data_IF_745862967520
#
_entry.id   IF_745862967520
#
_cell.length_a   1.000
_cell.length_b   1.000
_cell.length_c   1.000
_cell.angle_alpha   90.00
_cell.angle_beta   90.00
_cell.angle_gamma   90.00
#
_symmetry.space_group_name_H-M   'P 1'
#
loop_
_entity.id
_entity.type
_entity.pdbx_description
1 polymer ?
#
# COMPACT_ATOMS: atom_id res chain seq x y z
N UNK A 1 -12.73 -9.65 17.16
CA UNK A 1 -10.89 -9.61 17.29
C UNK A 1 -10.76 -8.56 18.14
N UNK A 2 -9.51 -9.31 19.07
CA UNK A 2 -9.12 -8.05 19.99
C UNK A 2 -7.88 -7.64 19.25
N UNK A 3 -8.29 -6.78 18.55
CA UNK A 3 -7.02 -5.95 17.73
C UNK A 3 -5.61 -5.65 18.90
N UNK A 4 -4.36 -5.54 18.98
CA UNK A 4 -3.39 -5.33 19.75
C UNK A 4 -3.64 -3.48 19.67
N UNK A 5 -3.42 -2.76 21.21
CA UNK A 5 -3.44 -1.40 21.15
C UNK A 5 -3.02 -0.40 20.65
N UNK A 6 -1.31 -1.45 20.02
CA UNK A 6 -0.55 -0.61 19.85
C UNK A 6 -0.30 -0.40 17.81
N UNK A 7 -0.98 -0.93 17.41
CA UNK A 7 -1.72 -0.77 16.24
C UNK A 7 -3.20 -0.02 16.21
N UNK A 8 -3.06 1.11 14.84
CA UNK A 8 -4.28 1.65 14.59
C UNK A 8 -4.28 1.39 12.92
N UNK A 9 -5.37 1.05 12.60
CA UNK A 9 -5.57 0.98 10.99
C UNK A 9 -6.10 2.47 10.79
N UNK A 10 -5.68 3.19 9.20
CA UNK A 10 -6.21 4.23 9.20
C UNK A 10 -6.82 3.98 8.00
N UNK A 11 -7.87 3.77 7.59
CA UNK A 11 -9.24 3.33 6.39
C UNK A 11 -9.33 4.89 5.76
N UNK A 12 -9.18 4.61 4.70
CA UNK A 12 -9.36 5.66 3.46
C UNK A 12 -10.88 5.36 2.63
N UNK A 13 -11.90 5.52 3.06
CA UNK A 13 -12.93 4.60 2.04
C UNK A 13 -12.93 4.72 0.76
N UNK A 14 -12.75 6.40 0.23
CA UNK A 14 -12.91 6.61 -1.51
C UNK A 14 -11.63 5.75 -1.86
N UNK A 15 -10.86 5.45 -1.29
CA UNK A 15 -9.24 5.02 -1.55
C UNK A 15 -9.38 3.09 -1.84
N UNK A 16 -10.55 3.44 -0.98
CA UNK A 16 -10.26 1.40 -0.49
C UNK A 16 -9.07 1.17 0.42
N UNK A 17 -8.21 1.99 1.10
CA UNK A 17 -6.92 1.60 1.32
C UNK A 17 -6.45 1.88 3.23
N UNK A 18 -5.69 0.94 3.44
CA UNK A 18 -5.40 0.87 4.83
C UNK A 18 -4.28 1.45 4.85
N UNK A 19 -3.93 2.12 5.82
CA UNK A 19 -2.44 3.09 6.19
C UNK A 19 -2.35 2.45 7.87
N UNK A 20 -1.08 2.12 8.47
CA UNK A 20 -1.10 1.64 9.72
C UNK A 20 -0.35 2.18 10.64
N UNK A 21 -0.76 2.78 11.54
CA UNK A 21 -0.02 3.38 12.22
C UNK A 21 0.38 2.37 13.50
N UNK A 22 1.89 2.05 13.86
CA UNK A 22 2.53 1.19 14.96
C UNK A 22 2.89 1.61 15.99
N UNK A 23 3.10 1.76 16.86
CA UNK A 23 4.03 2.31 18.20
C UNK A 23 3.75 1.60 19.51
N UNK A 24 5.15 1.63 19.73
CA UNK A 24 6.08 1.06 20.71
C UNK A 24 6.83 2.03 21.55
N UNK A 25 6.61 2.02 23.18
CA UNK A 25 7.36 3.10 24.18
C UNK A 25 7.44 4.21 23.42
N UNK A 26 8.11 5.08 23.03
CA UNK A 26 9.00 6.29 22.50
C UNK A 26 8.72 6.12 21.00
N UNK A 27 8.92 4.88 20.41
CA UNK A 27 9.14 5.07 18.82
C UNK A 27 7.16 4.99 18.07
N UNK A 28 7.38 5.02 16.91
CA UNK A 28 6.05 4.84 16.07
C UNK A 28 7.20 4.33 14.49
N UNK A 29 6.53 3.51 14.38
CA UNK A 29 6.29 3.36 12.64
C UNK A 29 5.04 3.46 11.60
N UNK A 30 5.24 4.06 10.43
CA UNK A 30 3.74 3.82 9.43
C UNK A 30 4.09 3.29 8.59
N UNK A 31 3.19 2.96 7.92
CA UNK A 31 3.30 1.47 6.78
C UNK A 31 2.00 1.89 5.80
N UNK A 32 2.86 2.05 4.37
CA UNK A 32 1.74 2.78 3.41
C UNK A 32 0.91 4.10 4.21
N UNK A 33 1.59 5.38 4.05
CA UNK A 33 1.25 6.60 4.24
C UNK A 33 0.58 6.94 2.87
N UNK A 34 -0.70 7.62 3.16
CA UNK A 34 -1.36 9.03 2.50
C UNK A 34 -0.53 10.10 2.11
N UNK A 35 -0.72 10.63 0.92
CA UNK A 35 -0.17 11.72 0.95
C UNK A 35 -0.25 13.31 2.53
N UNK A 36 -1.30 13.03 2.72
CA UNK A 36 -1.50 13.65 3.59
C UNK A 36 -0.90 13.31 5.05
N UNK A 37 0.67 14.11 4.86
CA UNK A 37 1.58 13.16 6.10
C UNK A 37 1.56 14.23 7.44
N UNK A 38 0.63 15.55 7.48
CA UNK A 38 0.00 15.76 8.93
C UNK A 38 -0.70 14.81 9.65
N UNK A 39 -1.60 14.49 9.15
CA UNK A 39 -1.96 13.05 10.16
C UNK A 39 -1.44 12.20 10.39
N UNK A 40 -0.01 11.59 10.30
CA UNK A 40 0.96 10.90 11.12
C UNK A 40 1.67 11.34 11.87
N UNK A 41 1.54 12.94 11.63
CA UNK A 41 2.76 14.03 12.66
C UNK A 41 2.10 14.01 13.79
N UNK A 42 0.79 14.95 13.84
CA UNK A 42 0.21 14.78 14.62
C UNK A 42 -0.19 14.07 15.62
N UNK A 43 -0.79 12.44 15.13
CA UNK A 43 -0.81 11.34 15.86
C UNK A 43 0.31 11.02 16.97
N UNK A 44 1.29 11.12 16.09
CA UNK A 44 2.64 10.75 17.08
C UNK A 44 2.97 12.02 18.60
N UNK A 45 2.84 13.40 18.02
CA UNK A 45 2.45 14.20 18.60
C UNK A 45 1.71 14.28 20.09
N UNK A 46 0.52 13.67 19.75
CA UNK A 46 -0.34 13.24 20.53
C UNK A 46 -0.26 11.96 21.55
N UNK A 47 0.43 10.92 21.15
CA UNK A 47 1.00 9.68 22.03
C UNK A 47 2.13 9.79 22.37
N UNK A 48 2.65 11.23 21.86
CA UNK A 48 4.30 11.28 22.50
C UNK A 48 5.50 10.55 21.98
N UNK A 49 5.22 10.30 20.66
CA UNK A 49 6.23 8.97 20.54
C UNK A 49 6.92 9.93 19.27
N UNK A 50 8.24 9.25 18.64
CA UNK A 50 8.53 9.40 17.71
C UNK A 50 8.51 8.37 16.49
N UNK A 51 8.04 9.31 14.77
CA UNK A 51 8.11 8.68 13.93
C UNK A 51 9.56 8.14 13.58
N UNK A 52 9.99 6.75 13.40
CA UNK A 52 11.30 6.28 13.01
C UNK A 52 11.78 5.72 11.97
N UNK A 53 10.26 5.07 11.28
CA UNK A 53 10.75 4.60 10.24
C UNK A 53 9.20 4.66 9.26
N UNK A 54 9.16 5.20 7.81
CA UNK A 54 7.92 4.29 6.72
C UNK A 54 8.12 3.44 5.73
N UNK A 55 7.03 2.77 6.21
CA UNK A 55 7.38 1.38 5.35
C UNK A 55 6.83 1.42 4.39
N UNK A 56 6.92 1.18 3.03
CA UNK A 56 6.15 1.16 2.12
C UNK A 56 6.30 -0.71 1.40
N UNK A 57 5.06 -1.60 1.18
CA UNK A 57 4.83 -2.42 0.76
C UNK A 57 5.25 -2.50 -0.50
N UNK A 58 4.87 -1.42 -1.33
CA UNK A 58 5.50 -1.70 -2.35
C UNK A 58 5.09 -0.20 -3.35
N UNK A 59 5.64 -0.06 -4.59
CA UNK A 59 5.45 1.19 -5.14
C UNK A 59 4.09 1.03 -5.65
N UNK A 60 3.02 1.79 -4.95
CA UNK A 60 1.06 2.15 -5.25
C UNK A 60 0.99 2.57 -6.92
N UNK A 61 -0.15 2.11 -6.89
CA UNK A 61 -0.40 2.29 -8.51
C UNK A 61 -1.73 3.12 -8.56
N UNK A 62 -2.58 3.20 -7.24
CA UNK A 62 -3.93 4.11 -7.47
C UNK A 62 -3.83 4.75 -6.73
N UNK A 63 -2.73 5.39 -6.09
CA UNK A 63 -2.65 6.66 -4.83
C UNK A 63 -0.99 7.19 -4.73
N UNK A 64 -0.55 8.27 -4.80
CA UNK A 64 0.49 8.74 -4.31
C UNK A 64 0.79 8.92 -2.94
N UNK A 65 1.84 7.92 -2.71
CA UNK A 65 2.19 7.65 -1.10
C UNK A 65 2.71 9.27 -0.61
N UNK A 66 2.53 9.22 0.82
CA UNK A 66 3.18 10.16 1.67
C UNK A 66 4.71 9.93 2.09
N UNK A 67 5.18 8.86 1.71
CA UNK A 67 6.25 8.40 2.18
C UNK A 67 7.87 9.55 2.65
N UNK A 68 7.71 9.79 1.46
CA UNK A 68 9.09 11.06 1.18
C UNK A 68 8.53 12.48 2.35
N UNK A 69 7.76 12.67 2.10
CA UNK A 69 7.56 14.11 3.04
C UNK A 69 7.01 13.78 4.49
N UNK A 70 6.48 12.45 4.88
CA UNK A 70 6.59 12.13 6.12
C UNK A 70 7.64 11.98 6.81
N UNK A 71 8.92 11.27 5.54
CA UNK A 71 10.23 10.78 6.10
C UNK A 71 10.86 11.95 6.23
N UNK A 72 10.96 13.29 5.59
CA UNK A 72 11.01 14.78 5.93
C UNK A 72 10.68 15.07 6.88
N UNK A 73 9.34 15.40 7.14
CA UNK A 73 9.22 16.50 8.31
C UNK A 73 9.31 15.77 9.72
N UNK A 74 9.38 14.17 10.05
CA UNK A 74 9.17 12.91 11.39
C UNK A 74 11.11 13.21 11.63
N UNK A 75 11.45 13.12 10.48
CA UNK A 75 12.97 12.52 10.24
C UNK A 75 13.68 11.29 10.18
N UNK A 76 12.19 10.47 9.93
CA UNK A 76 12.17 9.06 9.43
C UNK A 76 13.15 8.49 8.78
N UNK A 77 13.36 7.41 8.71
CA UNK A 77 13.58 6.20 7.49
C UNK A 77 12.69 6.03 6.61
N UNK A 78 12.98 5.66 4.97
CA UNK A 78 11.89 5.24 4.35
C UNK A 78 12.51 3.91 4.39
N UNK A 79 11.71 3.14 4.35
CA UNK A 79 12.10 1.35 4.01
C UNK A 79 10.89 1.14 2.90
N UNK A 80 12.00 0.39 2.29
CA UNK A 80 11.15 -0.89 1.19
C UNK A 80 11.41 -2.00 1.31
N UNK A 81 10.99 -3.52 0.40
CA UNK A 81 11.71 -4.23 0.38
C UNK A 81 12.47 -4.64 -0.78
N UNK A 82 13.01 -6.09 -0.79
CA UNK A 82 14.04 -5.97 -1.58
C UNK A 82 13.86 -5.96 -3.30
N UNK A 83 14.23 -5.69 -4.36
CA UNK A 83 14.83 -5.26 -5.53
C UNK A 83 13.81 -3.89 -5.71
N UNK A 84 13.29 -3.06 -4.20
CA UNK A 84 12.78 -1.68 -4.70
C UNK A 84 13.98 -1.04 -5.21
N UNK A 85 13.71 0.18 -6.47
CA UNK A 85 14.58 0.88 -7.08
C UNK A 85 13.61 2.52 -6.54
N UNK A 86 14.68 3.52 -6.20
CA UNK A 86 13.72 4.76 -5.56
C UNK A 86 15.00 5.59 -6.58
N UNK A 87 14.26 7.41 -6.88
CA UNK A 87 15.35 8.16 -7.26
C UNK A 87 15.55 9.34 -5.93
N UNK A 88 15.31 8.69 -4.19
CA UNK A 88 15.79 9.16 -3.33
C UNK A 88 16.24 8.45 -2.27
N UNK A 89 16.48 8.65 -1.39
CA UNK A 89 17.55 7.40 0.03
C UNK A 89 16.05 6.78 0.87
N UNK A 90 16.67 5.80 0.31
CA UNK A 90 15.71 4.76 1.43
C UNK A 90 16.74 3.36 1.90
N UNK A 91 16.15 3.05 2.60
CA UNK A 91 16.34 1.65 3.16
C UNK A 91 16.23 0.65 2.67
N UNK A 92 16.84 -0.46 1.43
CA UNK A 92 16.51 -1.31 1.03
C UNK A 92 16.40 -2.67 1.41
N UNK A 93 15.52 -3.02 2.38
CA UNK A 93 16.00 -3.95 3.27
C UNK A 93 15.71 -5.47 2.73
N UNK A 94 16.90 -6.17 3.06
CA UNK A 94 16.50 -7.98 2.81
C UNK A 94 15.52 -8.44 3.32
N UNK A 95 15.21 -10.00 2.61
CA UNK A 95 14.12 -10.72 3.03
C UNK A 95 14.59 -11.39 4.65
N UNK A 96 13.74 -11.59 5.40
CA UNK A 96 13.84 -11.85 6.80
C UNK A 96 15.02 -10.96 7.47
N UNK A 97 15.16 -9.45 7.39
CA UNK A 97 15.31 -8.36 7.96
C UNK A 97 14.76 -8.16 9.30
N UNK A 98 14.92 -7.58 10.45
CA UNK A 98 13.86 -7.40 11.40
C UNK A 98 14.16 -5.49 11.69
N UNK A 99 13.10 -4.87 11.67
CA UNK A 99 13.20 -3.50 11.79
C UNK A 99 12.42 -3.56 13.08
N UNK A 100 13.86 -3.00 14.10
CA UNK A 100 13.33 -2.51 15.52
C UNK A 100 12.58 -1.29 15.53
N UNK A 101 11.36 -1.43 16.35
CA UNK A 101 10.55 -0.08 17.23
C UNK A 101 10.13 -0.20 18.07
N UNK A 102 10.85 -0.11 19.50
CA UNK A 102 10.72 0.27 20.52
C UNK A 102 10.75 -1.53 21.02
N UNK A 103 9.73 -2.21 21.70
CA UNK A 103 10.05 -3.51 22.04
C UNK A 103 9.66 -4.85 20.94
N UNK A 104 9.00 -3.80 19.98
CA UNK A 104 8.20 -4.71 18.81
C UNK A 104 9.17 -4.65 17.99
N UNK A 105 9.02 -5.82 16.75
CA UNK A 105 10.21 -6.05 15.94
C UNK A 105 9.24 -6.51 14.51
N UNK A 106 9.50 -5.63 13.22
CA UNK A 106 8.57 -5.76 11.98
C UNK A 106 9.62 -6.45 10.86
N UNK A 107 9.51 -7.87 10.51
CA UNK A 107 9.86 -8.91 10.13
C UNK A 107 9.85 -8.52 8.41
N UNK A 108 10.40 -8.69 7.55
CA UNK A 108 10.98 -8.09 6.26
C UNK A 108 10.37 -9.25 5.64
N UNK A 109 9.26 -9.43 4.91
CA UNK A 109 8.79 -11.12 3.98
C UNK A 109 8.52 -10.49 2.59
N UNK A 110 9.84 -10.58 2.06
CA UNK A 110 9.60 -10.33 0.07
C UNK A 110 9.08 -11.54 -0.38
N UNK A 111 7.34 -10.84 -0.95
CA UNK A 111 6.35 -11.93 -1.69
C UNK A 111 6.26 -11.26 -3.00
N UNK A 112 7.30 -10.88 -3.94
CA UNK A 112 6.87 -10.70 -5.18
C UNK A 112 5.75 -11.76 -5.45
N UNK A 113 5.22 -10.37 -6.84
CA UNK A 113 3.89 -11.23 -7.41
C UNK A 113 3.00 -10.16 -7.90
N UNK A 114 2.41 -9.42 -7.20
CA UNK A 114 1.65 -8.07 -7.48
C UNK A 114 2.56 -7.06 -8.13
N UNK A 115 3.54 -6.94 -6.99
CA UNK A 115 5.09 -5.92 -8.30
C UNK A 115 6.17 -7.02 -7.62
N UNK A 116 7.11 -6.70 -7.94
CA UNK A 116 8.56 -7.27 -8.04
C UNK A 116 9.30 -7.31 -6.78
N UNK A 117 8.95 -6.00 -6.49
CA UNK A 117 9.41 -5.35 -4.84
C UNK A 117 8.55 -5.76 -3.66
N UNK A 118 6.96 -6.31 -3.83
CA UNK A 118 5.87 -6.77 -3.25
C UNK A 118 6.50 -7.32 -1.68
N UNK A 119 6.44 -6.41 -1.02
CA UNK A 119 6.67 -7.09 0.72
C UNK A 119 5.45 -6.83 1.48
N UNK A 120 5.36 -8.19 2.69
CA UNK A 120 4.66 -8.26 3.77
C UNK A 120 5.63 -7.43 5.01
N UNK A 121 5.12 -7.21 6.06
CA UNK A 121 5.58 -7.37 7.48
C UNK A 121 5.05 -7.95 8.17
N UNK A 122 5.59 -8.63 8.51
CA UNK A 122 5.19 -9.78 10.23
C UNK A 122 5.81 -9.07 11.47
N UNK A 123 4.52 -8.73 12.19
CA UNK A 123 4.91 -7.83 13.49
C UNK A 123 5.16 -9.08 15.03
N UNK A 124 6.09 -8.77 15.14
CA UNK A 124 6.49 -9.66 16.51
C UNK A 124 6.79 -8.94 17.78
N UNK A 125 5.99 -9.76 18.61
CA UNK A 125 6.34 -8.91 20.17
C UNK A 125 7.88 -9.09 20.46
N UNK A 126 7.50 -8.85 21.84
CA UNK A 126 8.84 -8.84 22.20
C UNK A 126 9.47 -10.07 22.49
N UNK A 127 8.46 -11.05 23.23
CA UNK A 127 9.10 -12.36 23.54
C UNK A 127 9.48 -13.28 21.82
N UNK A 128 9.11 -12.15 20.62
CA UNK A 128 8.40 -13.45 19.37
C UNK A 128 8.24 -13.54 18.91
N UNK A 129 6.83 -13.26 19.73
CA UNK A 129 5.92 -13.79 18.88
C UNK A 129 5.32 -13.43 17.80
N UNK A 130 5.02 -14.37 16.85
CA UNK A 130 3.81 -13.81 15.71
C UNK A 130 2.59 -12.92 16.16
N UNK A 131 2.47 -11.70 15.87
CA UNK A 131 0.83 -11.13 16.49
C UNK A 131 0.35 -10.55 15.02
N UNK A 132 0.39 -10.26 13.67
CA UNK A 132 0.05 -9.60 13.00
C UNK A 132 0.99 -9.76 11.50
N UNK A 133 0.40 -9.45 10.35
CA UNK A 133 0.83 -9.45 9.26
C UNK A 133 0.30 -8.29 8.24
N UNK A 134 1.04 -7.24 7.91
CA UNK A 134 0.59 -6.45 7.15
C UNK A 134 1.03 -6.76 5.83
N UNK A 135 0.29 -6.78 4.84
CA UNK A 135 0.27 -7.70 4.01
C UNK A 135 0.26 -7.22 2.39
N UNK A 136 0.14 -5.68 2.55
CA UNK A 136 -0.14 -4.90 1.56
C UNK A 136 -1.29 -5.48 -0.02
N UNK A 137 -0.79 -5.65 -0.84
CA UNK A 137 -1.45 -6.04 -1.76
C UNK A 137 -0.99 -7.56 -2.61
N UNK A 138 -0.22 -8.35 -1.38
CA UNK A 138 -0.31 -10.28 -1.72
C UNK A 138 -1.08 -10.66 -1.04
N UNK A 139 -1.95 -10.32 -0.23
CA UNK A 139 -3.09 -11.33 0.45
C UNK A 139 -4.08 -9.69 0.72
N UNK A 140 -4.85 -10.20 0.01
CA UNK A 140 -6.47 -9.52 0.72
C UNK A 140 -7.18 -10.03 1.37
N UNK A 141 -8.47 -9.47 2.03
CA UNK A 141 -9.72 -10.58 2.66
C UNK A 141 -10.48 -11.09 1.50
N UNK A 142 -10.41 -11.89 0.92
CA UNK A 142 -10.67 -12.96 0.37
C UNK A 142 -10.30 -12.98 -1.31
N UNK A 143 -9.42 -12.37 -1.13
CA UNK A 143 -8.71 -11.94 -2.72
C UNK A 143 -7.39 -12.12 -3.00
N UNK A 144 -6.65 -12.02 -3.69
CA UNK A 144 -5.26 -11.35 -3.92
C UNK A 144 -4.79 -10.62 -4.74
N UNK A 145 -3.92 -9.99 -4.45
CA UNK A 145 -3.41 -8.97 -5.39
C UNK A 145 -3.05 -9.24 -6.78
N UNK A 146 -3.60 -8.57 -7.97
CA UNK A 146 -3.40 -8.75 -9.60
C UNK A 146 -2.22 -8.62 -9.81
N UNK A 147 -1.43 -9.42 -10.95
CA UNK A 147 -0.14 -9.53 -11.25
C UNK A 147 0.33 -9.22 -12.40
N UNK A 148 -0.31 -8.09 -12.38
CA UNK A 148 -0.37 -6.96 -13.97
C UNK A 148 0.09 -6.24 -14.11
N UNK A 149 0.16 -5.41 -12.82
CA UNK A 149 0.89 -4.02 -12.71
C UNK A 149 2.61 -3.55 -12.82
N UNK A 150 3.39 -5.00 -12.82
CA UNK A 150 5.00 -4.90 -13.00
C UNK A 150 4.95 -5.50 -14.51
N UNK A 151 4.07 -5.63 -15.30
CA UNK A 151 4.49 -6.20 -16.61
C UNK A 151 5.86 -4.84 -17.04
N UNK A 152 6.62 -5.31 -18.24
CA UNK A 152 7.64 -4.65 -18.99
C UNK A 152 7.41 -5.33 -20.12
N UNK A 153 7.19 -4.79 -21.12
CA UNK A 153 7.13 -5.06 -22.85
C UNK A 153 8.45 -5.93 -22.95
N UNK A 154 9.03 -7.46 -22.99
CA UNK A 154 9.77 -8.05 -23.51
C UNK A 154 10.91 -8.41 -22.12
N UNK A 155 10.07 -8.29 -20.56
CA UNK A 155 11.18 -8.61 -19.55
C UNK A 155 10.36 -9.31 -18.47
N UNK A 156 9.11 -9.20 -18.38
CA UNK A 156 8.33 -10.25 -17.14
C UNK A 156 6.88 -10.32 -17.85
N UNK A 157 6.43 -11.46 -17.69
CA UNK A 157 4.75 -11.25 -18.27
C UNK A 157 4.02 -11.58 -17.02
N UNK A 158 2.24 -11.28 -17.13
CA UNK A 158 1.41 -11.49 -16.09
C UNK A 158 1.20 -13.25 -15.50
N UNK A 159 1.63 -14.03 -16.55
CA UNK A 159 1.31 -15.38 -15.55
C UNK A 159 2.87 -15.41 -14.92
N UNK A 160 4.40 -14.76 -15.17
CA UNK A 160 5.14 -14.79 -14.51
C UNK A 160 5.33 -14.48 -13.05
N UNK A 161 4.71 -12.93 -13.22
CA UNK A 161 4.02 -12.30 -11.78
C UNK A 161 3.27 -13.19 -11.19
N UNK A 162 1.73 -14.00 -11.59
CA UNK A 162 1.12 -14.91 -10.81
C UNK A 162 1.70 -15.95 -10.00
N UNK A 163 2.63 -16.36 -10.65
CA UNK A 163 3.31 -17.56 -10.41
C UNK A 163 4.53 -17.34 -9.14
N UNK A 164 4.92 -16.20 -9.71
CA UNK A 164 5.63 -15.54 -8.02
C UNK A 164 5.27 -15.32 -6.89
N UNK A 165 3.72 -14.74 -6.97
CA UNK A 165 2.43 -14.36 -6.25
C UNK A 165 2.10 -16.02 -5.71
N UNK A 166 2.07 -16.93 -6.37
CA UNK A 166 1.66 -18.13 -5.58
C UNK A 166 2.83 -18.95 -4.89
N UNK A 167 3.80 -18.88 -5.34
CA UNK A 167 5.00 -19.15 -4.36
C UNK A 167 5.11 -18.47 -3.14
N UNK A 168 4.94 -17.17 -3.22
CA UNK A 168 5.04 -15.92 -2.02
C UNK A 168 4.03 -16.30 -1.11
N UNK A 169 2.48 -16.59 -1.52
CA UNK A 169 1.86 -17.11 -0.77
C UNK A 169 1.76 -18.40 -0.05
N UNK A 170 2.52 -19.82 -0.87
CA UNK A 170 2.55 -21.03 -0.75
C UNK A 170 3.45 -20.94 0.36
N UNK A 171 4.57 -20.37 0.28
CA UNK A 171 5.74 -20.33 1.02
C UNK A 171 6.29 -19.96 2.07
N UNK A 172 5.59 -18.09 2.46
CA UNK A 172 5.69 -17.41 3.18
C UNK A 172 4.00 -17.37 4.25
N UNK A 173 3.31 -17.15 3.66
CA UNK A 173 2.16 -16.33 4.01
C UNK A 173 1.14 -17.50 4.50
N UNK A 174 1.31 -19.12 3.97
CA UNK A 174 0.41 -20.26 4.65
C UNK A 174 1.22 -20.98 5.41
N UNK A 175 2.91 -20.50 5.22
CA UNK A 175 3.38 -21.12 6.54
C UNK A 175 3.13 -20.26 8.24
N UNK A 176 2.87 -19.52 8.32
CA UNK A 176 2.22 -18.59 9.21
C UNK A 176 1.19 -18.78 9.87
N UNK A 177 1.25 -19.09 11.80
CA UNK A 177 0.15 -19.38 12.69
C UNK A 177 -1.41 -18.81 11.76
N UNK A 178 -2.38 -19.97 12.05
CA UNK A 178 -3.09 -19.44 11.80
C UNK A 178 -4.42 -18.86 12.33
N UNK A 179 -4.14 -18.12 13.42
CA UNK A 179 -4.48 -16.92 14.50
C UNK A 179 -3.87 -15.62 13.84
N UNK A 180 -2.62 -15.25 13.29
CA UNK A 180 -2.50 -14.43 12.82
C UNK A 180 -3.65 -13.37 12.63
N UNK A 181 -3.19 -12.24 12.68
CA UNK A 181 -4.74 -10.98 12.61
C UNK A 181 -3.51 -10.43 10.95
N UNK A 182 -4.31 -10.54 10.08
CA UNK A 182 -4.20 -9.35 8.55
C UNK A 182 -4.73 -8.73 8.70
N UNK A 183 -3.81 -7.57 8.05
CA UNK A 183 -3.78 -6.23 8.10
C UNK A 183 -3.52 -6.10 6.11
N UNK A 184 -4.70 -6.03 5.47
CA UNK A 184 -4.32 -5.93 3.91
C UNK A 184 -4.23 -4.29 3.67
N UNK A 185 -3.23 -4.21 2.13
CA UNK A 185 -3.52 -2.41 1.63
C UNK A 185 -4.64 -2.46 1.00
N UNK A 186 -5.76 -3.01 0.85
CA UNK A 186 -7.09 -2.32 0.02
C UNK A 186 -8.34 -3.72 0.47
N UNK A 187 -9.08 -2.58 1.00
CA UNK A 187 -10.39 -3.79 1.02
C UNK A 187 -11.48 -3.43 -0.43
N UNK A 188 -12.81 -3.55 -0.17
CA UNK A 188 -13.54 -3.41 -0.87
C UNK A 188 -14.04 -2.32 -2.07
N UNK A 189 -14.23 -2.38 -3.65
CA UNK A 189 -14.04 -1.21 -3.78
C UNK A 189 -12.77 -1.09 -4.91
N UNK A 190 -11.54 -1.10 -4.26
CA UNK A 190 -9.88 -0.92 -5.03
C UNK A 190 -10.00 -1.53 -6.14
N UNK A 191 -9.40 -1.31 -7.23
CA UNK A 191 -8.69 -2.04 -8.11
C UNK A 191 -7.64 -2.90 -8.52
N UNK A 192 -6.99 -2.93 -7.36
CA UNK A 192 -5.97 -4.15 -7.47
C UNK A 192 -6.96 -5.62 -7.31
N UNK A 193 -7.42 -5.84 -6.46
CA UNK A 193 -8.30 -7.12 -6.69
C UNK A 193 -9.55 -7.37 -7.44
N UNK A 194 -10.54 -8.84 -7.45
CA UNK A 194 -11.49 -8.73 -8.16
C UNK A 194 -12.55 -8.85 -6.96
N UNK A 195 -12.39 -9.74 -6.04
CA UNK A 195 -13.49 -10.07 -5.04
C UNK A 195 -13.18 -9.84 -3.42
N UNK A 196 -12.85 -8.29 -3.31
CA UNK A 196 -12.36 -8.35 -1.79
C UNK A 196 -13.33 -7.94 -1.29
N UNK A 197 -13.03 -8.94 0.11
CA UNK A 197 -14.39 -8.55 1.18
C UNK A 197 -14.70 -6.44 1.79
N UNK A 198 -15.76 -6.54 2.70
CA UNK A 198 -15.81 -5.98 3.21
C UNK A 198 -15.17 -4.98 4.53
N UNK A 199 -14.65 -6.42 4.88
CA UNK A 199 -13.53 -6.21 6.09
C UNK A 199 -12.55 -5.70 5.75
N UNK A 200 -12.12 -4.97 6.88
CA UNK A 200 -10.42 -4.19 6.53
C UNK A 200 -9.61 -4.91 7.74
N UNK A 201 -10.18 -6.06 8.32
CA UNK A 201 -8.98 -6.88 9.08
C UNK A 201 -9.97 -8.49 9.39
N UNK A 202 -8.71 -8.78 8.97
CA UNK A 202 -9.05 -10.54 9.49
C UNK A 202 -8.01 -11.72 9.98
N UNK A 203 -8.58 -12.70 9.83
CA UNK A 203 -6.95 -13.89 10.21
C UNK A 203 -6.89 -14.52 8.85
N UNK A 204 -5.79 -15.27 9.66
CA UNK A 204 -5.01 -16.05 8.10
C UNK A 204 -5.69 -17.30 8.22
N UNK A 205 -6.36 -18.27 9.80
CA UNK A 205 -7.07 -19.42 9.17
C UNK A 205 -8.42 -18.71 8.36
N UNK A 206 -9.04 -17.53 8.83
CA UNK A 206 -10.29 -17.18 7.97
C UNK A 206 -10.11 -17.43 6.15
N UNK A 207 -8.93 -16.84 6.18
CA UNK A 207 -8.46 -16.31 4.33
C UNK A 207 -8.15 -17.57 4.55
N UNK A 208 -7.36 -19.05 5.01
CA UNK A 208 -7.17 -20.39 4.44
C UNK A 208 -8.62 -21.22 4.40
N UNK A 209 -9.92 -20.65 5.31
CA UNK A 209 -11.13 -21.19 5.10
C UNK A 209 -11.82 -20.58 3.80
N UNK A 210 -11.76 -19.46 3.41
CA UNK A 210 -12.71 -18.58 3.03
C UNK A 210 -12.33 -18.29 1.18
N UNK A 211 -10.85 -17.88 1.43
CA UNK A 211 -10.28 -16.98 0.17
C UNK A 211 -9.72 -17.93 -1.16
N UNK A 212 -10.39 -17.88 -2.09
CA UNK A 212 -10.09 -19.19 -2.81
C UNK A 212 -8.82 -18.93 -3.34
N UNK A 213 -7.66 -18.07 -3.35
CA UNK A 213 -6.29 -17.71 -3.66
C UNK A 213 -5.52 -19.18 -2.49
N UNK A 214 -5.91 -19.26 -1.84
CA UNK A 214 -5.14 -20.30 -0.67
C UNK A 214 -6.01 -21.48 -0.61
N UNK A 215 -6.32 -22.46 -1.56
CA UNK A 215 -7.06 -23.48 -1.50
C UNK A 215 -5.99 -24.10 -1.12
N UNK A 216 -5.43 -25.36 -1.07
CA UNK A 216 -4.44 -26.39 -0.35
C UNK A 216 -4.56 -27.28 -1.97
N UNK A 217 -5.09 -27.69 -2.13
CA UNK A 217 -5.25 -28.55 -3.60
C UNK A 217 -5.26 -27.65 -4.75
N UNK A 218 -5.26 -26.12 -5.02
CA UNK A 218 -4.79 -25.62 -6.10
C UNK A 218 -3.47 -25.54 -6.92
N UNK A 219 -3.46 -25.71 -7.93
CA UNK A 219 -1.96 -26.25 -8.51
C UNK A 219 -1.54 -24.87 -8.93
N UNK A 220 -0.06 -24.84 -9.39
CA UNK A 220 0.28 -23.67 -9.44
C UNK A 220 -0.27 -22.92 -10.93
N UNK A 221 -0.53 -23.96 -11.68
CA UNK A 221 -1.05 -23.81 -13.08
C UNK A 221 -2.75 -23.22 -13.13
N UNK A 222 -3.29 -23.79 -12.01
CA UNK A 222 -4.95 -23.80 -11.68
C UNK A 222 -4.55 -22.06 -11.39
N UNK A 223 -3.63 -21.77 -10.24
CA UNK A 223 -4.01 -20.35 -9.39
C UNK A 223 -3.75 -19.23 -10.49
N UNK A 224 -2.52 -19.43 -11.45
CA UNK A 224 -1.94 -18.65 -12.33
C UNK A 224 -3.26 -18.22 -13.16
N UNK A 225 -3.90 -18.71 -13.74
CA UNK A 225 -5.22 -19.24 -14.32
C UNK A 225 -6.23 -18.30 -13.86
N UNK A 226 -6.52 -18.52 -12.69
CA UNK A 226 -7.94 -18.45 -11.52
C UNK A 226 -7.49 -16.69 -11.55
N UNK A 227 -6.38 -16.50 -11.17
CA UNK A 227 -5.16 -14.76 -10.83
C UNK A 227 -5.59 -14.24 -11.65
N UNK A 228 -5.51 -14.49 -13.37
CA UNK A 228 -5.52 -13.48 -14.38
C UNK A 228 -6.44 -13.67 -15.15
N UNK A 229 -7.27 -14.80 -15.25
CA UNK A 229 -8.89 -14.29 -15.86
C UNK A 229 -9.68 -13.63 -15.71
N UNK A 230 -10.18 -12.44 -16.37
CA UNK A 230 -11.19 -11.75 -16.22
C UNK A 230 -10.53 -10.13 -15.62
N UNK A 231 -9.16 -10.07 -15.62
CA UNK A 231 -8.78 -8.94 -15.29
C UNK A 231 -9.21 -7.78 -15.97
N UNK A 232 -9.91 -6.74 -15.47
CA UNK A 232 -9.68 -5.39 -16.22
C UNK A 232 -8.85 -4.78 -16.32
N UNK A 233 -8.94 -4.11 -17.67
CA UNK A 233 -7.47 -3.13 -17.50
C UNK A 233 -7.38 -2.42 -16.80
N UNK A 234 -6.08 -1.77 -16.42
CA UNK A 234 -5.50 -0.90 -15.09
C UNK A 234 -6.14 0.51 -15.48
N UNK A 235 -6.72 1.32 -14.16
CA UNK A 235 -6.86 2.55 -14.62
C UNK A 235 -5.36 3.46 -15.63
N UNK A 236 -5.69 3.88 -16.17
CA UNK A 236 -4.51 4.81 -17.03
C UNK A 236 -3.81 6.10 -16.35
N UNK A 237 -3.82 5.63 -15.19
CA UNK A 237 -3.53 6.76 -14.17
C UNK A 237 -2.25 5.67 -13.36
N UNK A 238 -2.78 4.97 -13.35
CA UNK A 238 -1.41 3.50 -12.28
C UNK A 238 0.26 4.03 -13.36
N UNK A 239 0.32 3.77 -14.48
CA UNK A 239 1.62 3.92 -14.77
C UNK A 239 2.53 5.45 -13.69
N UNK A 240 1.42 6.36 -13.75
CA UNK A 240 1.72 7.48 -13.58
C UNK A 240 2.04 7.89 -11.85
N UNK A 241 1.25 7.14 -11.22
CA UNK A 241 1.30 6.67 -9.88
C UNK A 241 2.53 6.78 -9.38
N UNK A 242 3.32 5.38 -9.90
CA UNK A 242 4.13 4.47 -10.07
C UNK A 242 5.69 5.21 -9.77
N UNK A 243 5.38 6.06 -11.52
CA UNK A 243 6.14 6.56 -11.49
C UNK A 243 6.70 7.77 -10.70
N UNK A 244 5.46 8.23 -10.24
CA UNK A 244 5.64 9.47 -8.86
C UNK A 244 6.04 8.72 -7.44
N UNK A 245 5.88 7.53 -7.11
CA UNK A 245 5.87 7.38 -6.06
C UNK A 245 7.81 6.54 -5.92
N UNK A 246 8.24 6.54 -6.99
CA UNK A 246 9.65 6.44 -7.05
C UNK A 246 10.56 7.64 -7.22
N UNK A 247 9.55 9.12 -7.01
CA UNK A 247 11.08 10.30 -7.01
C UNK A 247 10.65 10.98 -5.88
N UNK A 248 11.17 11.79 -5.69
CA UNK A 248 11.05 13.08 -4.94
C UNK A 248 10.24 13.94 -5.73
N UNK A 249 8.87 14.49 -4.90
CA UNK A 249 7.30 15.22 -5.80
C UNK A 249 6.99 16.22 -4.87
N UNK A 250 6.76 17.41 -5.28
CA UNK A 250 6.41 18.33 -4.61
C UNK A 250 5.19 18.23 -3.48
N UNK A 251 5.36 18.80 -2.36
CA UNK A 251 4.36 18.78 -1.40
C UNK A 251 2.90 18.84 -2.27
N UNK A 252 1.88 18.76 -1.35
CA UNK A 252 0.47 18.99 -1.84
C UNK A 252 -0.10 20.47 -1.95
N UNK A 253 0.19 20.80 -0.81
CA UNK A 253 0.08 22.52 -0.23
C UNK A 253 1.23 22.85 -0.72
N UNK A 254 2.11 23.12 -1.27
CA UNK A 254 2.73 23.72 -2.28
C UNK A 254 2.44 24.08 -3.89
N UNK A 255 1.64 22.46 -3.66
CA UNK A 255 0.79 22.36 -5.52
C UNK A 255 -0.41 23.44 -6.19
N UNK A 256 -1.06 23.29 -4.50
CA UNK A 256 -2.51 23.70 -3.94
C UNK A 256 -1.88 25.24 -4.17
N UNK A 257 -1.27 26.29 -3.52
CA UNK A 257 -0.52 27.46 -3.36
C UNK A 257 -0.08 28.06 -5.01
N UNK A 258 0.44 27.16 -5.40
CA UNK A 258 0.93 27.34 -7.24
C UNK A 258 -0.50 27.33 -8.24
N UNK A 259 -1.39 26.30 -7.74
CA UNK A 259 -2.57 26.00 -8.60
C UNK A 259 -4.01 26.84 -8.00
N UNK A 260 -3.40 27.39 -7.01
CA UNK A 260 -5.15 28.25 -6.43
C UNK A 260 -5.02 29.79 -6.95
N UNK A 261 -5.63 30.08 -8.15
CA UNK A 261 -5.35 31.56 -8.76
C UNK A 261 -7.32 31.43 -8.83
N UNK A 262 -7.65 32.52 -8.39
CA UNK A 262 -8.79 33.49 -8.80
C UNK A 262 -8.93 33.99 -9.43
N UNK A 263 -10.17 33.61 -11.03
CA UNK A 263 -9.97 35.16 -11.83
C UNK A 263 -11.28 35.52 -11.54
N UNK A 264 -12.06 37.00 -11.94
CA UNK A 264 -12.81 37.33 -12.31
C UNK A 264 -13.59 36.40 -13.46
N UNK A 265 -14.49 36.58 -13.66
CA UNK A 265 -15.25 35.13 -14.59
C UNK A 265 -14.94 35.70 -16.32
N UNK A 266 -15.24 37.13 -16.70
CA UNK A 266 -14.43 37.57 -17.77
C UNK A 266 -12.40 37.26 -18.00
N UNK A 267 -12.36 37.59 -16.85
CA UNK A 267 -10.42 37.17 -17.58
C UNK A 267 -10.36 35.32 -17.06
N UNK A 268 -11.46 34.08 -16.90
CA UNK A 268 -11.00 33.58 -16.91
C UNK A 268 -11.15 33.02 -18.01
N UNK A 269 -12.75 33.04 -18.97
CA UNK A 269 -13.04 33.08 -19.79
C UNK A 269 -11.78 33.48 -21.24
N UNK A 270 -11.33 34.35 -21.12
CA UNK A 270 -10.12 34.59 -21.81
C UNK A 270 -8.88 34.03 -21.47
N UNK A 271 -8.02 33.70 -20.44
CA UNK A 271 -7.42 33.07 -20.65
C UNK A 271 -7.55 31.43 -20.29
N UNK A 272 -8.83 30.86 -20.58
CA UNK A 272 -9.39 29.56 -20.76
C UNK A 272 -8.87 29.44 -22.28
N UNK A 273 -9.48 30.16 -23.17
CA UNK A 273 -9.47 30.44 -24.64
C UNK A 273 -8.04 30.99 -25.35
N UNK A 274 -7.03 31.41 -24.63
CA UNK A 274 -5.87 31.79 -25.20
C UNK A 274 -5.01 30.52 -24.90
N UNK A 275 -5.37 30.18 -23.72
CA UNK A 275 -4.34 29.23 -23.56
C UNK A 275 -5.22 27.53 -24.17
N UNK A 276 -6.13 27.58 -24.42
CA UNK A 276 -6.83 26.16 -25.56
C UNK A 276 -6.87 25.42 -23.77
N UNK A 277 -7.36 25.74 -22.79
CA UNK A 277 -7.20 24.90 -21.41
C UNK A 277 -8.47 24.05 -21.59
N UNK A 278 -8.68 23.19 -20.80
CA UNK A 278 -9.40 21.82 -20.16
C UNK A 278 -10.29 22.53 -19.28
N UNK A 279 -11.60 23.19 -19.25
CA UNK A 279 -12.06 23.56 -17.78
C UNK A 279 -13.12 22.17 -17.77
N UNK A 280 -12.97 22.34 -16.21
CA UNK A 280 -13.32 21.09 -15.53
C UNK A 280 -14.51 21.78 -14.84
N UNK A 281 -15.67 21.34 -14.75
CA UNK A 281 -16.92 21.52 -13.57
C UNK A 281 -16.75 20.28 -12.37
N UNK A 282 -16.03 20.79 -11.13
CA UNK A 282 -15.84 19.70 -10.11
C UNK A 282 -17.08 19.68 -9.55
N UNK A 283 -18.24 20.48 -9.48
CA UNK A 283 -19.92 20.52 -8.73
C UNK A 283 -20.25 19.10 -9.33
N UNK A 284 -21.49 19.13 -7.92
CA UNK A 284 -22.03 17.65 -8.48
C UNK A 284 -23.10 18.28 -9.51
N UNK A 285 -23.31 16.96 -9.90
CA UNK A 285 -24.31 17.21 -11.42
C UNK A 285 -25.88 17.80 -10.73
N UNK A 286 -26.22 18.14 -9.28
CA UNK A 286 -27.08 18.94 -8.80
C UNK A 286 -27.20 20.40 -8.68
N UNK A 287 -25.69 20.85 -9.03
CA UNK A 287 -25.12 22.55 -8.48
C UNK A 287 -24.83 22.60 -9.94
N UNK A 288 -24.91 21.94 -10.79
CA UNK A 288 -24.81 22.47 -12.15
C UNK A 288 -25.58 23.25 -12.86
#
# INVERSE_FOLDING_TARGET
MNTPSHIEQIYTGCLSQGSYFIHSNEEAIVIDPLREWKLYTEKAKSLGVKIKYVLETHFHADFVSGHVALAEKSGATIVFGPGAITEFNAHIAKDNEEIKVGDLRLRVLHTPGHTLESTCYLLLSKEGKEEALFSGDTLFLGDVGRPDLSQKTGSITQEQLAGMLFDSIRTKIMTLPEDLIIYPGHGAGSACGKNLSKETIGTLRGQLENNYALRKDMTREEFIKEVTEGLLPPPKYFPLNVAMNKKIIPELDQIFKNAEQYFEPVAFEAMANEMNALVLDTRKPQEY
#
